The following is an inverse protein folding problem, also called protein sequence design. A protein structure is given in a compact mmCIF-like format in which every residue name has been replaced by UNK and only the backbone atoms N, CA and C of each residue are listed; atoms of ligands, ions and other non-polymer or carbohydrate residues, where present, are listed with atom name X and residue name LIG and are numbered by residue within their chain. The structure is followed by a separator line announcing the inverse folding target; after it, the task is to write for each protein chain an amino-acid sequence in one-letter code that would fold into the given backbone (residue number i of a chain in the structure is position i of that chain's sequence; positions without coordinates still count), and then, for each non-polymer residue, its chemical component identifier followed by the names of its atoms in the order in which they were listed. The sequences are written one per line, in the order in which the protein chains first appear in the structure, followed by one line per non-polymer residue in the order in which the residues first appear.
data_IF_729560171333
#
_entry.id   IF_729560171333
#
_cell.length_a   1.000
_cell.length_b   1.000
_cell.length_c   1.000
_cell.angle_alpha   90.00
_cell.angle_beta   90.00
_cell.angle_gamma   90.00
#
_symmetry.space_group_name_H-M   'P 1'
#
loop_
_entity.id
_entity.type
_entity.pdbx_description
1 polymer ?
#
# COMPACT_ATOMS: atom_id res chain seq x y z
N UNK A 1 26.09 -65.25 -21.78
CA UNK A 1 24.84 -65.73 -21.87
C UNK A 1 23.55 -65.16 -21.71
N UNK A 2 23.01 -64.76 -22.53
CA UNK A 2 21.33 -65.18 -23.02
C UNK A 2 20.62 -64.38 -22.10
N UNK A 3 19.57 -63.36 -22.10
CA UNK A 3 18.65 -63.37 -23.35
C UNK A 3 18.04 -62.29 -23.48
N UNK A 4 17.84 -61.64 -24.68
CA UNK A 4 16.76 -60.25 -24.85
C UNK A 4 15.91 -60.75 -25.07
N UNK A 5 14.96 -59.94 -24.81
CA UNK A 5 13.09 -59.90 -24.58
C UNK A 5 12.52 -58.42 -25.02
N UNK A 6 12.71 -58.22 -26.45
CA UNK A 6 12.11 -57.18 -26.67
C UNK A 6 10.37 -57.75 -26.82
N UNK A 7 9.31 -56.71 -26.48
CA UNK A 7 8.13 -56.76 -26.18
C UNK A 7 7.56 -55.56 -26.75
N UNK A 8 7.35 -55.81 -27.93
CA UNK A 8 6.48 -54.53 -28.97
C UNK A 8 5.23 -55.02 -28.83
N UNK A 9 3.61 -54.11 -28.53
CA UNK A 9 2.74 -54.15 -28.87
C UNK A 9 1.81 -52.77 -28.64
N UNK A 10 2.02 -51.88 -30.16
CA UNK A 10 0.59 -51.74 -30.88
C UNK A 10 -0.48 -51.17 -30.17
N UNK A 11 -0.49 -50.37 -30.50
CA UNK A 11 -1.06 -49.17 -31.47
C UNK A 11 -3.19 -49.75 -30.36
N UNK A 12 -3.98 -48.45 -30.40
CA UNK A 12 -5.03 -48.49 -30.27
C UNK A 12 -5.31 -46.81 -30.36
N UNK A 13 -5.49 -45.88 -31.53
CA UNK A 13 -6.23 -45.23 -31.45
C UNK A 13 -7.56 -44.85 -31.10
N UNK A 14 -7.84 -43.98 -30.23
CA UNK A 14 -9.23 -43.74 -30.21
C UNK A 14 -9.62 -42.06 -30.50
N UNK A 15 -9.68 -42.20 -31.85
CA UNK A 15 -10.29 -40.50 -31.95
C UNK A 15 -11.92 -40.15 -31.29
N UNK A 16 -12.29 -39.47 -30.77
CA UNK A 16 -13.59 -39.20 -30.70
C UNK A 16 -13.51 -37.49 -30.58
N UNK A 17 -14.47 -37.38 -31.50
CA UNK A 17 -14.47 -35.26 -31.56
C UNK A 17 -15.60 -35.28 -31.05
N UNK A 18 -15.63 -33.93 -29.49
CA UNK A 18 -16.37 -33.46 -29.15
C UNK A 18 -15.89 -31.92 -29.23
N UNK A 19 -16.68 -31.46 -30.26
CA UNK A 19 -16.51 -30.01 -30.24
C UNK A 19 -16.85 -28.92 -29.80
N UNK A 20 -16.44 -28.56 -28.71
CA UNK A 20 -17.22 -27.59 -27.84
C UNK A 20 -16.74 -26.38 -28.38
N UNK A 21 -16.85 -25.72 -29.26
CA UNK A 21 -16.72 -24.07 -30.31
C UNK A 21 -16.38 -23.35 -29.04
N UNK A 22 -15.12 -22.77 -28.42
CA UNK A 22 -14.99 -21.69 -27.93
C UNK A 22 -15.41 -20.42 -28.33
N UNK A 23 -16.09 -19.59 -28.51
CA UNK A 23 -16.57 -18.65 -29.08
C UNK A 23 -15.20 -17.66 -29.46
N UNK A 24 -14.66 -17.63 -30.16
CA UNK A 24 -13.19 -16.69 -30.05
C UNK A 24 -14.08 -15.32 -30.84
N UNK A 25 -13.52 -14.03 -29.35
CA UNK A 25 -14.01 -12.95 -29.33
C UNK A 25 -13.69 -12.19 -30.88
N UNK A 26 -14.64 -11.89 -31.54
CA UNK A 26 -14.71 -11.10 -32.80
C UNK A 26 -13.86 -10.13 -33.00
N UNK A 27 -13.09 -10.41 -34.03
CA UNK A 27 -11.41 -9.61 -34.27
C UNK A 27 -12.49 -8.10 -35.18
N UNK A 28 -12.61 -6.69 -34.32
CA UNK A 28 -13.28 -5.63 -35.39
C UNK A 28 -11.93 -5.13 -35.74
N UNK A 29 -11.47 -5.01 -36.98
CA UNK A 29 -10.49 -4.43 -37.49
C UNK A 29 -11.08 -2.63 -37.89
N UNK A 30 -10.53 -1.91 -37.32
CA UNK A 30 -10.54 -0.46 -37.82
C UNK A 30 -9.60 -0.20 -37.95
N UNK A 31 -9.11 -0.64 -39.49
CA UNK A 31 -8.20 0.36 -40.29
C UNK A 31 -7.80 2.00 -40.33
N UNK A 32 -7.55 2.59 -39.27
CA UNK A 32 -6.90 4.05 -39.61
C UNK A 32 -5.81 4.10 -38.12
N UNK A 33 -4.87 4.51 -38.95
CA UNK A 33 -3.27 5.71 -38.26
C UNK A 33 -3.37 4.67 -36.93
N UNK A 34 -2.28 4.19 -36.68
CA UNK A 34 -1.53 3.57 -35.50
C UNK A 34 -1.58 3.86 -34.60
N UNK A 35 -2.08 3.54 -33.75
CA UNK A 35 -2.00 3.41 -32.02
C UNK A 35 -3.04 2.06 -31.89
N UNK A 36 -2.69 0.68 -31.44
CA UNK A 36 -3.37 -0.31 -31.02
C UNK A 36 -3.17 0.01 -29.66
N UNK A 37 -4.86 0.34 -28.94
CA UNK A 37 -5.01 0.41 -27.42
C UNK A 37 -5.65 -0.98 -27.33
N UNK A 38 -4.41 -1.70 -26.56
CA UNK A 38 -5.30 -2.93 -26.55
C UNK A 38 -6.06 -2.69 -24.76
N UNK A 39 -7.04 -2.14 -24.71
CA UNK A 39 -7.87 -2.42 -23.94
C UNK A 39 -8.10 -3.71 -23.07
N UNK A 40 -7.47 -4.52 -22.13
CA UNK A 40 -7.45 -5.85 -21.04
C UNK A 40 -8.68 -5.11 -20.62
N UNK A 41 -9.74 -5.49 -20.27
CA UNK A 41 -10.96 -5.38 -19.76
C UNK A 41 -10.50 -6.27 -17.96
N UNK A 42 -9.42 -5.98 -17.78
CA UNK A 42 -9.11 -6.64 -16.60
C UNK A 42 -10.04 -5.57 -15.43
N UNK A 43 -10.59 -6.12 -14.96
CA UNK A 43 -11.71 -5.18 -14.10
C UNK A 43 -10.51 -5.31 -12.76
N UNK A 44 -9.66 -4.98 -13.08
CA UNK A 44 -8.64 -3.99 -11.38
C UNK A 44 -9.56 -4.27 -10.47
N UNK A 45 -8.95 -5.33 -9.48
CA UNK A 45 -10.59 -5.16 -8.17
C UNK A 45 -9.55 -4.18 -7.42
N UNK A 46 -9.89 -2.97 -7.23
CA UNK A 46 -9.69 -1.81 -6.12
C UNK A 46 -8.66 -2.75 -5.10
N UNK A 47 -7.84 -2.14 -4.74
CA UNK A 47 -6.90 -2.18 -3.50
C UNK A 47 -7.50 -1.94 -2.39
N UNK A 48 -8.95 -1.10 -2.66
CA UNK A 48 -9.58 -0.89 -1.55
C UNK A 48 -11.04 -1.64 -0.79
N UNK A 49 -11.30 -2.56 -1.78
CA UNK A 49 -11.50 -4.06 -1.26
C UNK A 49 -11.01 -5.30 -0.80
N UNK A 50 -10.08 -4.69 -0.01
CA UNK A 50 -9.35 -6.34 0.19
C UNK A 50 -9.25 -5.98 1.71
N UNK A 51 -9.55 -7.10 2.25
CA UNK A 51 -9.09 -7.13 4.08
C UNK A 51 -7.60 -8.22 3.63
N UNK A 52 -7.07 -7.47 4.58
CA UNK A 52 -5.85 -8.13 4.69
C UNK A 52 -5.35 -8.61 6.30
N UNK A 53 -4.32 -9.35 6.44
CA UNK A 53 -3.81 -8.98 8.09
C UNK A 53 -2.08 -8.34 7.67
N UNK A 54 -0.97 -8.89 6.50
CA UNK A 54 0.31 -8.78 6.36
C UNK A 54 -0.45 -7.78 5.02
N UNK A 55 0.14 -5.99 5.50
CA UNK A 55 -0.15 -5.63 4.23
C UNK A 55 0.87 -5.77 2.57
N UNK A 56 1.70 -6.63 3.14
CA UNK A 56 2.90 -7.74 1.95
C UNK A 56 2.18 -8.44 1.34
N UNK A 57 1.24 -9.39 2.04
CA UNK A 57 0.32 -9.83 1.60
C UNK A 57 -0.52 -9.44 0.10
N UNK A 58 -0.77 -8.74 -0.15
CA UNK A 58 -1.54 -7.81 -0.81
C UNK A 58 -0.98 -7.32 -2.43
N UNK A 59 -1.26 -8.03 -3.23
CA UNK A 59 -0.29 -8.43 -4.49
C UNK A 59 -0.15 -6.68 -4.98
N UNK A 60 -0.68 -5.71 -4.81
CA UNK A 60 -0.36 -4.51 -5.25
C UNK A 60 1.14 -3.86 -4.22
N UNK A 61 1.40 -4.35 -3.20
CA UNK A 61 2.22 -3.74 -2.22
C UNK A 61 3.58 -4.90 -2.45
N UNK A 62 3.38 -6.33 -3.14
CA UNK A 62 4.36 -7.51 -3.18
C UNK A 62 5.63 -6.44 -3.18
N UNK A 63 6.05 -5.53 -4.26
CA UNK A 63 7.33 -5.16 -4.57
C UNK A 63 7.89 -3.82 -2.86
N UNK A 64 7.17 -3.49 -2.24
CA UNK A 64 7.22 -2.92 -0.71
C UNK A 64 7.66 -3.43 0.77
N UNK A 65 8.16 -2.50 0.88
CA UNK A 65 8.28 -3.27 2.17
C UNK A 65 7.77 -2.30 3.25
N UNK A 66 7.47 -2.66 4.38
CA UNK A 66 6.89 -2.03 5.44
C UNK A 66 7.89 -1.25 6.54
N UNK A 67 8.03 -0.04 6.01
CA UNK A 67 8.86 0.54 7.04
C UNK A 67 8.29 1.13 8.37
N UNK A 68 7.38 1.07 8.63
CA UNK A 68 6.75 1.91 9.78
C UNK A 68 4.86 1.55 9.89
N UNK A 69 4.58 1.50 10.94
CA UNK A 69 3.15 1.51 11.15
C UNK A 69 2.68 1.81 12.24
N UNK A 70 1.29 2.55 12.42
CA UNK A 70 0.97 3.06 13.99
C UNK A 70 -0.35 2.84 13.98
N UNK A 71 -1.21 2.71 14.89
CA UNK A 71 -2.76 3.21 15.43
C UNK A 71 -2.74 4.10 15.46
N UNK A 72 -3.68 4.79 14.63
CA UNK A 72 -4.22 6.39 14.72
C UNK A 72 -5.65 6.66 15.83
N UNK A 73 -5.18 6.90 16.85
CA UNK A 73 -5.91 7.19 18.00
C UNK A 73 -6.28 8.69 17.98
N UNK A 74 -7.34 9.33 18.05
CA UNK A 74 -7.48 10.62 18.34
C UNK A 74 -9.08 10.52 19.23
N UNK A 75 -8.52 11.20 20.23
CA UNK A 75 -9.63 11.41 21.58
C UNK A 75 -9.69 9.49 22.42
N UNK A 76 -11.24 9.52 23.07
CA UNK A 76 -11.62 8.27 23.42
C UNK A 76 -11.50 7.17 22.58
N UNK A 77 -11.45 7.78 21.26
CA UNK A 77 -11.78 6.36 20.25
C UNK A 77 -11.41 5.22 20.08
N UNK A 78 -12.57 4.01 20.68
CA UNK A 78 -11.63 2.91 19.85
C UNK A 78 -11.08 2.66 18.88
N UNK A 79 -9.72 1.74 18.86
CA UNK A 79 -8.71 1.30 17.78
C UNK A 79 -9.49 0.94 16.68
N UNK A 80 -9.72 1.94 15.36
CA UNK A 80 -10.79 2.40 14.41
C UNK A 80 -9.47 2.00 12.97
N UNK A 81 -8.24 2.99 13.49
CA UNK A 81 -7.94 3.16 12.15
C UNK A 81 -6.10 3.07 12.69
N UNK A 82 -5.83 2.71 11.20
CA UNK A 82 -4.19 2.16 11.41
C UNK A 82 -3.61 3.15 10.39
N UNK A 83 -2.38 3.47 9.97
CA UNK A 83 -1.42 3.68 9.16
C UNK A 83 -0.04 3.04 8.41
N UNK A 84 -0.13 3.08 7.78
CA UNK A 84 1.70 2.17 7.61
C UNK A 84 2.10 2.83 6.31
N UNK A 85 3.65 2.78 6.59
CA UNK A 85 4.53 3.77 5.70
C UNK A 85 5.54 2.64 5.04
N UNK A 86 5.25 2.40 3.64
CA UNK A 86 5.23 1.59 3.08
C UNK A 86 6.77 1.91 1.87
N UNK A 87 7.55 1.23 1.82
CA UNK A 87 9.16 2.00 0.68
C UNK A 87 9.03 0.54 -0.18
N UNK A 88 9.56 1.39 -1.37
CA UNK A 88 10.16 0.66 -2.59
C UNK A 88 11.02 1.73 -3.13
N UNK A 89 12.61 1.50 -2.83
CA UNK A 89 13.22 2.23 -3.67
C UNK A 89 13.15 3.99 -3.06
N UNK A 90 12.31 4.53 -4.14
CA UNK A 90 12.53 6.15 -3.94
C UNK A 90 10.90 6.29 -3.67
N UNK A 91 10.08 5.15 -3.95
CA UNK A 91 8.55 5.29 -3.43
C UNK A 91 8.10 5.24 -2.13
N UNK A 92 7.15 5.97 -1.83
CA UNK A 92 6.89 5.86 -0.33
C UNK A 92 5.16 5.83 0.00
N UNK A 93 4.53 5.01 -0.16
CA UNK A 93 2.93 4.70 -0.15
C UNK A 93 2.82 5.37 1.37
N UNK A 94 1.73 6.13 2.08
CA UNK A 94 1.33 5.93 2.93
C UNK A 94 -0.42 5.47 2.45
N UNK A 95 -0.34 4.64 3.44
CA UNK A 95 -2.08 4.05 3.74
C UNK A 95 -2.64 4.32 5.18
N UNK A 96 -4.22 4.73 4.80
CA UNK A 96 -5.05 5.14 5.72
C UNK A 96 -5.67 3.54 5.50
N UNK A 97 -5.91 3.07 7.31
CA UNK A 97 -6.29 1.53 7.21
C UNK A 97 -7.48 1.66 7.94
N UNK A 98 -8.52 0.60 7.83
CA UNK A 98 -9.58 0.42 8.94
C UNK A 98 -9.25 -0.88 9.65
N UNK A 99 -9.07 -0.51 10.86
CA UNK A 99 -9.07 -2.07 11.57
C UNK A 99 -10.67 -2.65 11.97
N UNK A 100 -11.05 -3.99 10.97
CA UNK A 100 -12.25 -4.83 10.80
C UNK A 100 -12.05 -5.62 12.46
N UNK A 101 -11.14 -6.25 12.47
CA UNK A 101 -11.17 -7.08 13.50
C UNK A 101 -10.27 -7.27 14.30
N UNK A 102 -10.28 -7.20 15.54
CA UNK A 102 -9.41 -6.91 16.64
C UNK A 102 -10.15 -8.61 17.17
N UNK A 103 -9.11 -9.46 17.35
CA UNK A 103 -9.14 -10.93 17.92
C UNK A 103 -7.61 -11.39 18.84
N UNK A 104 -7.89 -12.71 19.01
CA UNK A 104 -7.03 -13.42 19.80
C UNK A 104 -5.49 -13.50 18.81
N UNK A 105 -6.51 -13.27 17.51
CA UNK A 105 -4.99 -14.17 16.34
C UNK A 105 -4.98 -12.55 15.77
N UNK A 106 -4.51 -12.06 15.02
CA UNK A 106 -4.03 -10.99 14.77
C UNK A 106 -5.59 -9.79 13.96
N UNK A 107 -5.25 -8.63 14.12
CA UNK A 107 -6.34 -7.73 13.56
C UNK A 107 -6.16 -7.97 11.76
N UNK A 108 -7.17 -7.67 11.17
CA UNK A 108 -7.66 -7.22 10.05
C UNK A 108 -7.91 -6.04 9.63
N UNK A 109 -7.31 -5.72 8.41
CA UNK A 109 -7.17 -4.54 7.99
C UNK A 109 -7.68 -4.47 6.83
N UNK A 110 -8.66 -3.50 6.40
CA UNK A 110 -8.78 -2.88 4.85
C UNK A 110 -8.21 -1.33 4.70
N UNK A 111 -7.82 -1.19 3.46
CA UNK A 111 -7.18 0.10 2.87
C UNK A 111 -8.16 0.80 2.44
N UNK A 112 -8.47 2.03 3.17
CA UNK A 112 -9.06 3.31 2.93
C UNK A 112 -9.08 3.81 2.01
N UNK A 113 -7.69 4.53 1.56
CA UNK A 113 -6.87 5.77 1.17
C UNK A 113 -5.34 5.42 1.08
N UNK A 114 -4.79 5.87 -0.09
CA UNK A 114 -3.20 5.78 -0.38
C UNK A 114 -2.64 7.33 -0.47
N UNK A 115 -1.51 7.78 -0.02
CA UNK A 115 -0.78 8.69 -0.32
C UNK A 115 0.55 8.52 -1.03
N UNK A 116 0.65 9.05 -2.07
CA UNK A 116 1.62 8.49 -2.86
C UNK A 116 2.88 9.69 -2.62
N UNK A 117 4.03 9.09 -2.57
CA UNK A 117 5.14 10.32 -1.78
C UNK A 117 6.30 10.10 -2.77
N UNK A 118 6.77 10.95 -3.77
CA UNK A 118 8.06 10.21 -4.40
C UNK A 118 8.76 11.57 -4.48
N UNK A 119 10.69 11.07 -4.42
CA UNK A 119 11.14 11.94 -4.25
C UNK A 119 11.37 12.97 -3.02
N UNK A 120 11.50 11.75 -1.76
CA UNK A 120 12.11 12.25 -0.66
C UNK A 120 13.68 12.24 -0.85
N UNK A 121 14.06 13.34 -0.47
CA UNK A 121 15.89 13.75 -0.70
C UNK A 121 16.34 13.04 0.99
N UNK A 122 17.61 13.15 0.94
CA UNK A 122 18.39 12.40 2.22
C UNK A 122 17.59 12.75 3.60
N UNK A 123 17.47 13.93 3.30
CA UNK A 123 17.47 14.71 4.67
C UNK A 123 15.85 14.61 5.09
N UNK A 124 15.31 14.24 4.44
CA UNK A 124 13.45 14.63 4.35
C UNK A 124 12.83 12.71 4.71
N UNK A 125 12.41 12.65 5.83
CA UNK A 125 11.79 11.65 6.40
C UNK A 125 10.11 11.66 6.23
N UNK A 126 9.32 10.69 6.84
CA UNK A 126 8.14 11.00 6.84
C UNK A 126 7.86 10.77 8.47
N UNK A 127 7.13 11.48 9.16
CA UNK A 127 6.58 11.28 10.66
C UNK A 127 4.85 11.02 11.09
N UNK A 128 4.30 10.05 11.24
CA UNK A 128 2.91 9.69 11.73
C UNK A 128 2.93 9.44 13.39
N UNK A 129 1.76 9.75 13.66
CA UNK A 129 0.76 9.30 14.82
C UNK A 129 1.76 10.50 16.04
N UNK A 130 2.56 10.94 15.79
CA UNK A 130 3.58 11.39 16.55
C UNK A 130 3.49 12.97 16.68
N UNK A 131 2.54 13.54 15.81
CA UNK A 131 2.44 15.06 16.13
C UNK A 131 1.87 15.77 16.48
N UNK A 132 1.82 17.31 16.78
CA UNK A 132 0.90 17.86 17.53
C UNK A 132 0.74 19.37 16.53
N UNK A 133 -0.18 20.40 16.57
CA UNK A 133 -0.74 21.23 16.57
C UNK A 133 -1.39 22.38 17.11
N UNK A 134 -0.39 23.22 17.44
CA UNK A 134 -0.77 23.98 18.60
C UNK A 134 -0.71 23.77 20.03
N UNK A 135 0.75 22.71 19.93
CA UNK A 135 0.49 22.55 21.24
C UNK A 135 -1.04 21.18 21.56
N UNK A 136 -1.38 20.57 20.72
CA UNK A 136 -2.44 19.79 20.80
C UNK A 136 -1.97 18.54 19.86
N UNK A 137 -1.72 17.05 20.22
CA UNK A 137 -1.41 15.95 19.94
C UNK A 137 -3.05 15.58 19.20
N UNK A 138 -2.32 15.52 17.61
CA UNK A 138 -3.25 14.50 16.36
C UNK A 138 -2.47 13.68 16.03
N UNK A 139 -2.71 12.26 16.49
CA UNK A 139 -2.30 11.25 15.85
C UNK A 139 -2.51 11.18 14.69
N UNK A 140 -3.40 11.80 13.98
CA UNK A 140 -4.49 11.68 12.67
C UNK A 140 -3.22 12.65 11.48
N UNK A 141 -2.06 13.18 12.07
CA UNK A 141 -1.22 14.44 11.21
C UNK A 141 -0.09 13.36 10.71
N UNK A 142 0.30 12.76 9.31
CA UNK A 142 0.91 13.18 8.89
C UNK A 142 2.47 13.80 7.89
N UNK A 143 3.67 13.83 8.50
CA UNK A 143 4.28 15.16 7.92
C UNK A 143 5.45 14.52 7.19
N UNK A 144 6.18 15.49 6.29
CA UNK A 144 7.20 14.82 5.36
C UNK A 144 8.08 16.71 6.46
N UNK A 145 9.08 16.04 6.82
CA UNK A 145 10.15 16.62 7.83
C UNK A 145 11.55 17.19 7.04
N UNK A 146 11.87 18.20 7.14
CA UNK A 146 13.13 18.19 7.12
C UNK A 146 14.33 17.88 8.46
N UNK A 147 15.40 16.91 7.96
CA UNK A 147 16.33 16.61 9.59
C UNK A 147 17.26 17.98 9.40
N UNK A 148 17.31 18.40 10.63
CA UNK A 148 18.04 19.43 11.03
C UNK A 148 19.73 18.55 11.25
N UNK A 149 20.86 19.16 10.97
CA UNK A 149 21.60 18.68 11.71
C UNK A 149 22.32 18.36 13.02
N UNK A 150 21.21 18.82 13.97
CA UNK A 150 21.31 18.55 15.47
C UNK A 150 20.54 17.84 15.93
N UNK A 151 19.95 17.45 14.49
CA UNK A 151 18.38 16.79 15.30
C UNK A 151 17.67 15.33 16.22
N UNK A 152 19.65 14.88 16.76
CA UNK A 152 19.70 14.27 17.95
C UNK A 152 19.30 14.75 19.24
N UNK A 153 19.94 16.18 19.39
CA UNK A 153 19.58 17.18 20.37
C UNK A 153 18.03 17.95 20.28
N UNK A 154 17.47 17.51 19.41
CA UNK A 154 16.04 18.29 19.50
C UNK A 154 14.86 17.17 20.08
N UNK A 155 14.15 17.67 20.88
CA UNK A 155 13.04 16.92 21.50
C UNK A 155 11.85 17.00 20.35
N UNK A 156 11.88 17.73 19.71
CA UNK A 156 10.54 18.10 18.53
C UNK A 156 11.57 18.67 17.27
N UNK A 157 10.71 18.22 16.26
CA UNK A 157 11.18 18.69 14.87
C UNK A 157 9.73 19.97 14.65
N UNK A 158 10.09 21.19 14.00
CA UNK A 158 9.34 22.09 13.44
C UNK A 158 9.38 22.23 11.74
N UNK A 159 10.47 21.66 11.29
CA UNK A 159 10.97 22.11 9.78
C UNK A 159 10.10 21.42 8.94
N UNK A 160 8.63 21.46 9.05
CA UNK A 160 7.79 20.65 8.20
C UNK A 160 7.22 21.13 6.96
N UNK A 161 8.07 20.33 6.06
CA UNK A 161 7.65 20.42 4.11
C UNK A 161 6.16 20.45 3.70
N UNK A 162 5.80 19.59 4.17
CA UNK A 162 4.33 18.98 3.43
C UNK A 162 3.46 18.06 4.86
N UNK A 163 2.64 18.63 5.22
CA UNK A 163 1.46 17.71 5.98
C UNK A 163 0.27 17.41 5.57
N UNK A 164 -0.25 16.37 6.01
CA UNK A 164 -1.81 15.96 5.60
C UNK A 164 -1.92 15.25 6.75
N UNK A 165 -3.61 14.80 6.61
CA UNK A 165 -3.92 14.64 7.61
C UNK A 165 -5.35 13.55 7.21
N UNK A 166 -5.32 12.09 8.02
CA UNK A 166 -6.08 11.35 7.79
C UNK A 166 -7.84 12.09 8.74
N UNK A 167 -8.47 12.02 7.76
CA UNK A 167 -9.81 12.50 8.05
C UNK A 167 -10.46 11.18 8.14
N UNK A 168 -11.23 10.92 9.45
CA UNK A 168 -11.78 9.39 9.85
C UNK A 168 -13.71 10.02 9.47
N UNK A 169 -13.87 10.92 8.85
CA UNK A 169 -15.39 11.36 8.58
C UNK A 169 -15.46 10.97 6.91
N UNK A 170 -14.74 11.45 5.74
CA UNK A 170 -14.30 11.20 4.51
C UNK A 170 -13.02 10.06 4.20
N UNK A 171 -12.95 9.04 5.03
CA UNK A 171 -11.87 8.12 5.25
C UNK A 171 -10.74 8.50 3.97
N UNK A 172 -10.45 9.77 4.28
CA UNK A 172 -9.35 10.36 3.27
C UNK A 172 -8.13 10.86 3.44
N UNK A 173 -6.85 10.72 2.93
CA UNK A 173 -5.93 11.38 3.33
C UNK A 173 -5.82 13.00 2.58
N UNK A 174 -6.06 13.94 3.59
CA UNK A 174 -6.20 15.27 3.74
C UNK A 174 -5.53 15.99 3.39
N UNK A 175 -4.90 17.25 2.32
CA UNK A 175 -3.67 17.77 2.31
C UNK A 175 -3.89 18.97 3.61
N UNK A 176 -2.97 19.27 4.44
CA UNK A 176 -3.47 20.60 5.20
C UNK A 176 -2.68 21.46 4.78
N UNK A 177 -2.85 22.50 4.64
CA UNK A 177 -2.91 23.82 3.90
C UNK A 177 -1.74 24.97 4.94
N UNK A 178 -2.39 25.09 5.93
CA UNK A 178 -1.91 25.72 6.75
C UNK A 178 -0.41 24.62 7.56
N UNK A 179 0.55 24.61 7.88
CA UNK A 179 1.02 23.84 8.68
C UNK A 179 1.82 24.97 10.14
N UNK A 180 2.03 25.59 9.77
CA UNK A 180 2.24 26.57 11.34
C UNK A 180 1.63 26.03 12.24
N UNK A 181 2.69 26.00 13.22
CA UNK A 181 2.44 25.37 14.78
C UNK A 181 2.01 23.51 14.91
N UNK A 182 2.32 23.40 13.81
CA UNK A 182 2.82 21.72 13.51
C UNK A 182 4.09 21.16 14.00
N UNK A 183 4.29 20.06 14.70
CA UNK A 183 5.57 19.78 15.74
C UNK A 183 5.44 18.34 15.54
N UNK A 184 6.34 17.50 15.10
CA UNK A 184 6.55 16.16 15.64
C UNK A 184 7.85 15.53 16.70
N UNK A 185 7.37 14.99 17.41
CA UNK A 185 8.61 14.36 19.04
C UNK A 185 9.36 13.85 17.78
N UNK A 186 10.84 14.04 18.25
CA UNK A 186 11.60 13.03 17.66
C UNK A 186 11.82 11.96 18.81
N UNK A 187 11.62 10.65 18.02
CA UNK A 187 11.71 9.46 18.97
C UNK A 187 13.06 9.13 19.50
N UNK A 188 13.95 9.88 18.36
CA UNK A 188 15.45 9.59 18.86
C UNK A 188 15.76 10.40 20.21
N UNK A 189 15.26 11.39 20.69
CA UNK A 189 16.09 11.84 21.57
C UNK A 189 15.89 11.60 22.80
N UNK A 190 17.09 11.71 23.53
CA UNK A 190 17.49 10.86 24.79
C UNK A 190 17.71 8.91 24.53
N UNK A 191 18.63 8.77 23.70
CA UNK A 191 19.01 7.55 23.65
C UNK A 191 20.70 7.94 23.77
#
# INVERSE_FOLDING_TARGET
MKKISIFIVIFLTFSCSDSKRKKEPERLQIKEKGIIILKSKQTEKSIFDIVFRKIEDVEYFKDFQMNSGTVLNYGNSEWKYASSVLQNKNKRIITLEKIIETGESQSKFQILDTLHINNLTENEFISIGICEKNGKVDSRIITIIERPENAFNLKTFSEIKRAWKANFKTEKIEKISKIKGIRCMNESSGI
#
